data_IF_472607317509
#
_entry.id   IF_472607317509
#
_cell.length_a   1.000
_cell.length_b   1.000
_cell.length_c   1.000
_cell.angle_alpha   90.00
_cell.angle_beta   90.00
_cell.angle_gamma   90.00
#
_symmetry.space_group_name_H-M   'P 1'
#
loop_
_entity.id
_entity.type
_entity.pdbx_description
1 polymer ?
#
# COMPACT_ATOMS: atom_id res chain seq x y z
N UNK A 1 31.53 65.98 14.87
CA UNK A 1 30.57 64.91 15.21
C UNK A 1 30.49 64.35 14.26
N UNK A 2 30.83 62.86 13.74
CA UNK A 2 30.18 62.10 12.77
C UNK A 2 30.84 60.62 13.17
N UNK A 3 30.34 59.63 13.42
CA UNK A 3 30.46 58.27 12.88
C UNK A 3 29.56 57.41 12.70
N UNK A 4 28.15 58.39 12.66
CA UNK A 4 26.83 57.75 12.37
C UNK A 4 26.61 56.69 11.07
N UNK A 5 26.81 57.24 10.31
CA UNK A 5 26.87 57.02 8.90
C UNK A 5 27.18 55.51 8.67
N UNK A 6 28.61 55.00 8.65
CA UNK A 6 28.89 53.52 8.28
C UNK A 6 28.58 52.56 9.41
N UNK A 7 27.73 53.12 10.56
CA UNK A 7 27.43 52.12 11.52
C UNK A 7 25.64 51.97 11.03
N UNK A 8 25.26 52.67 10.63
CA UNK A 8 23.95 52.27 9.57
C UNK A 8 23.86 51.27 8.87
N UNK A 9 24.97 51.81 7.74
CA UNK A 9 25.43 51.01 6.55
C UNK A 9 25.75 49.66 6.58
N UNK A 10 26.62 49.61 7.41
CA UNK A 10 26.69 47.96 8.08
C UNK A 10 25.76 47.05 8.44
N UNK A 11 24.87 47.70 10.00
CA UNK A 11 23.47 47.31 10.00
C UNK A 11 22.96 46.96 9.04
N UNK A 12 22.73 47.94 7.78
CA UNK A 12 21.48 47.56 7.14
C UNK A 12 22.49 46.69 5.67
N UNK A 13 23.45 46.17 5.67
CA UNK A 13 24.00 45.44 5.12
C UNK A 13 23.88 43.57 5.40
N UNK A 14 24.25 44.23 7.07
CA UNK A 14 23.77 42.63 8.11
C UNK A 14 22.43 42.29 7.90
N UNK A 15 21.43 42.98 7.92
CA UNK A 15 20.32 42.81 8.03
C UNK A 15 19.55 42.11 6.75
N UNK A 16 19.98 42.67 5.33
CA UNK A 16 19.85 41.81 4.22
C UNK A 16 20.07 40.79 4.06
N UNK A 17 21.88 40.57 4.47
CA UNK A 17 22.53 38.86 4.61
C UNK A 17 21.23 38.13 5.41
N UNK A 18 21.07 38.37 6.68
CA UNK A 18 20.19 37.84 7.42
C UNK A 18 18.58 36.83 6.70
N UNK A 19 18.02 38.29 5.95
CA UNK A 19 16.93 38.00 5.17
C UNK A 19 17.08 37.49 4.05
N UNK A 20 17.95 37.11 3.33
CA UNK A 20 18.74 36.41 2.25
C UNK A 20 19.04 34.73 2.79
N UNK A 21 19.49 34.87 3.52
CA UNK A 21 19.99 33.56 4.36
C UNK A 21 18.72 33.02 4.76
N UNK A 22 17.47 33.29 5.63
CA UNK A 22 16.25 32.77 5.62
C UNK A 22 15.82 32.64 4.81
N UNK A 23 15.50 33.50 3.90
CA UNK A 23 14.64 33.25 2.49
C UNK A 23 15.82 32.50 1.81
N UNK A 24 16.53 31.99 1.42
CA UNK A 24 17.32 30.93 0.52
C UNK A 24 17.07 29.78 1.79
N UNK A 25 17.14 29.34 2.98
CA UNK A 25 17.09 28.53 3.82
C UNK A 25 15.40 28.45 3.40
N UNK A 26 14.82 28.87 3.75
CA UNK A 26 13.31 28.36 3.42
C UNK A 26 12.70 28.13 2.52
N UNK A 27 13.62 28.32 0.77
CA UNK A 27 13.35 28.20 -0.13
C UNK A 27 13.77 26.67 -0.15
N UNK A 28 14.90 26.36 -0.03
CA UNK A 28 15.82 24.97 -0.24
C UNK A 28 15.22 23.76 0.94
N UNK A 29 14.49 24.32 2.34
CA UNK A 29 13.99 23.25 2.94
C UNK A 29 12.40 23.21 2.36
N UNK A 30 12.06 23.83 2.07
CA UNK A 30 10.58 24.03 1.49
C UNK A 30 10.44 23.05 0.24
N UNK A 31 11.77 22.78 -0.46
CA UNK A 31 11.65 22.02 -1.73
C UNK A 31 11.77 20.71 -1.27
N UNK A 32 12.29 20.28 -0.04
CA UNK A 32 12.01 18.69 0.58
C UNK A 32 10.73 18.35 0.87
N UNK A 33 9.74 19.68 1.21
CA UNK A 33 8.74 19.31 1.77
C UNK A 33 7.34 18.45 0.81
N UNK A 34 7.74 18.06 -0.27
CA UNK A 34 6.71 17.89 -1.07
C UNK A 34 7.57 16.55 -1.77
N UNK A 35 7.53 15.55 -1.38
CA UNK A 35 8.08 14.54 -2.77
C UNK A 35 7.13 14.69 -3.60
N UNK A 36 7.29 14.96 -4.74
CA UNK A 36 6.92 14.96 -6.18
C UNK A 36 6.13 13.88 -5.90
N UNK A 37 5.01 13.31 -6.18
CA UNK A 37 4.36 12.33 -6.19
C UNK A 37 4.21 12.27 -7.94
N UNK A 38 5.13 11.42 -8.06
CA UNK A 38 5.27 11.03 -9.71
C UNK A 38 3.51 10.66 -9.68
N UNK A 39 2.77 10.92 -10.59
CA UNK A 39 1.71 10.22 -10.96
C UNK A 39 2.12 8.88 -11.77
N UNK A 40 1.59 8.09 -10.52
CA UNK A 40 1.62 6.78 -10.95
C UNK A 40 0.28 6.57 -11.89
N UNK A 41 0.44 6.08 -12.80
CA UNK A 41 -0.51 5.85 -13.52
C UNK A 41 -1.08 4.57 -12.36
N UNK A 42 -2.36 4.87 -12.54
CA UNK A 42 -3.35 3.74 -12.40
C UNK A 42 -2.74 2.32 -13.13
N UNK A 43 -2.59 1.51 -12.51
CA UNK A 43 -1.87 0.09 -13.05
C UNK A 43 -3.46 0.25 -14.13
N UNK A 44 -2.98 -0.48 -15.11
CA UNK A 44 -3.58 -0.82 -16.32
C UNK A 44 -4.88 -1.67 -15.62
N UNK A 45 -6.39 -1.48 -15.08
CA UNK A 45 -6.98 -2.37 -14.74
C UNK A 45 -7.17 -3.52 -15.38
N UNK A 46 -6.43 -4.38 -15.09
CA UNK A 46 -6.26 -5.76 -15.78
C UNK A 46 -7.81 -5.96 -15.70
N UNK A 47 -8.37 -5.71 -16.49
CA UNK A 47 -10.18 -5.80 -16.87
C UNK A 47 -10.65 -6.70 -16.16
N UNK A 48 -11.42 -6.49 -14.88
CA UNK A 48 -11.90 -7.05 -13.78
C UNK A 48 -12.19 -8.19 -14.42
N UNK A 49 -11.46 -9.13 -14.00
CA UNK A 49 -12.15 -10.24 -15.49
C UNK A 49 -13.12 -10.94 -15.30
N UNK A 50 -14.09 -10.36 -16.13
CA UNK A 50 -15.52 -10.53 -16.01
C UNK A 50 -15.97 -11.36 -16.12
N UNK A 51 -16.72 -12.00 -15.07
CA UNK A 51 -16.25 -13.95 -15.09
C UNK A 51 -17.55 -14.30 -16.25
N UNK A 52 -18.00 -13.14 -16.72
CA UNK A 52 -17.69 -13.89 -18.41
C UNK A 52 -17.70 -15.06 -19.04
N UNK A 53 -16.15 -15.49 -18.39
CA UNK A 53 -15.49 -16.59 -18.88
C UNK A 53 -16.19 -17.87 -18.76
N UNK A 54 -16.94 -17.55 -17.52
CA UNK A 54 -17.83 -18.50 -16.76
C UNK A 54 -19.09 -18.55 -17.65
N UNK A 55 -19.39 -17.68 -18.10
CA UNK A 55 -21.22 -17.24 -18.70
C UNK A 55 -21.35 -18.72 -19.22
N UNK A 56 -20.32 -19.61 -19.58
CA UNK A 56 -21.19 -20.53 -20.68
C UNK A 56 -20.28 -21.99 -19.71
N UNK A 57 -19.71 -21.63 -18.65
CA UNK A 57 -19.53 -23.02 -17.93
C UNK A 57 -21.06 -23.86 -17.21
N UNK A 58 -20.51 -24.91 -17.87
CA UNK A 58 -21.62 -25.81 -17.42
C UNK A 58 -21.22 -27.02 -16.79
N UNK A 59 -20.96 -26.84 -15.41
CA UNK A 59 -20.62 -28.04 -14.38
C UNK A 59 -21.07 -29.40 -14.60
N UNK A 60 -20.79 -30.58 -15.35
CA UNK A 60 -21.64 -31.20 -15.28
C UNK A 60 -21.60 -32.32 -13.85
N UNK A 61 -22.46 -32.48 -13.07
CA UNK A 61 -22.51 -33.19 -11.64
C UNK A 61 -22.86 -34.69 -11.59
N UNK A 62 -23.55 -35.31 -13.00
CA UNK A 62 -23.74 -36.74 -13.39
C UNK A 62 -22.34 -37.37 -12.58
N UNK A 63 -21.32 -37.10 -12.16
CA UNK A 63 -20.38 -38.06 -11.27
C UNK A 63 -20.97 -38.41 -10.16
N UNK A 64 -21.48 -37.20 -9.26
CA UNK A 64 -22.57 -37.46 -8.33
C UNK A 64 -23.32 -38.16 -7.96
N UNK A 65 -24.07 -38.52 -9.26
CA UNK A 65 -25.40 -39.54 -9.16
C UNK A 65 -24.82 -40.87 -9.17
N UNK A 66 -23.32 -41.35 -8.96
CA UNK A 66 -22.84 -42.61 -8.55
C UNK A 66 -23.43 -42.73 -7.28
N UNK A 67 -23.46 -44.21 -6.97
CA UNK A 67 -23.87 -44.89 -5.93
C UNK A 67 -23.06 -44.64 -4.64
N UNK A 68 -22.05 -44.53 -5.62
CA UNK A 68 -20.21 -44.62 -4.23
C UNK A 68 -20.27 -43.19 -3.90
N UNK A 69 -20.67 -42.01 -4.46
CA UNK A 69 -20.76 -40.62 -3.94
C UNK A 69 -21.90 -40.33 -3.06
N UNK A 70 -22.77 -40.78 -3.29
CA UNK A 70 -24.36 -40.95 -2.40
C UNK A 70 -24.48 -41.48 -0.99
N UNK A 71 -23.45 -42.58 -1.08
CA UNK A 71 -23.18 -43.24 0.52
C UNK A 71 -22.11 -42.07 1.09
N UNK A 72 -22.71 -41.06 1.73
CA UNK A 72 -21.45 -40.52 2.86
C UNK A 72 -20.96 -41.94 3.63
N UNK A 73 -19.89 -42.38 3.09
CA UNK A 73 -18.90 -43.53 3.35
C UNK A 73 -17.92 -42.07 3.88
N UNK A 74 -17.70 -41.97 5.38
CA UNK A 74 -16.86 -41.89 6.04
C UNK A 74 -15.60 -42.28 5.30
N UNK A 75 -14.82 -42.14 4.51
CA UNK A 75 -13.31 -42.14 4.33
C UNK A 75 -12.67 -41.67 5.39
N UNK A 76 -12.05 -41.90 6.41
CA UNK A 76 -11.13 -41.71 7.01
C UNK A 76 -11.67 -41.95 8.98
N UNK A 77 -10.77 -41.57 9.53
CA UNK A 77 -11.41 -41.91 11.12
C UNK A 77 -12.23 -40.40 11.69
N UNK A 78 -13.29 -40.46 11.50
CA UNK A 78 -13.89 -39.40 12.09
C UNK A 78 -14.70 -39.46 13.82
N UNK A 79 -14.03 -38.27 14.21
CA UNK A 79 -13.20 -37.54 14.08
C UNK A 79 -12.09 -37.72 13.46
N UNK A 80 -11.48 -36.75 12.79
CA UNK A 80 -9.72 -36.73 12.62
C UNK A 80 -8.74 -36.20 13.34
N UNK A 81 -8.23 -37.04 14.32
CA UNK A 81 -7.66 -36.60 15.46
C UNK A 81 -5.98 -35.58 14.40
N UNK A 82 -6.04 -34.89 14.40
CA UNK A 82 -5.24 -34.05 14.05
C UNK A 82 -4.05 -34.55 15.02
N UNK A 83 -3.02 -34.67 14.25
CA UNK A 83 -1.15 -34.95 14.77
C UNK A 83 -0.59 -33.57 15.31
N UNK A 84 0.40 -33.58 15.96
CA UNK A 84 1.03 -32.42 16.21
C UNK A 84 1.55 -31.47 15.58
N UNK A 85 0.96 -31.90 14.49
CA UNK A 85 2.10 -30.65 12.66
C UNK A 85 0.82 -30.78 12.15
N UNK A 86 0.34 -28.92 12.35
CA UNK A 86 -0.46 -28.71 11.66
C UNK A 86 -1.39 -26.87 12.25
N UNK A 87 -1.92 -26.23 11.44
CA UNK A 87 -2.43 -25.33 12.62
C UNK A 87 -4.29 -25.94 12.52
N UNK A 88 -4.38 -25.85 14.45
CA UNK A 88 -5.65 -26.72 14.47
C UNK A 88 -6.99 -25.67 14.21
N UNK A 89 -6.69 -24.32 13.67
CA UNK A 89 -7.75 -23.89 13.54
C UNK A 89 -7.18 -23.23 11.55
N UNK A 90 -7.80 -23.72 10.95
CA UNK A 90 -7.22 -23.26 9.06
C UNK A 90 -7.81 -21.65 9.22
N UNK A 91 -8.80 -21.61 9.39
CA UNK A 91 -9.61 -20.21 9.58
C UNK A 91 -9.07 -18.81 10.27
N UNK A 92 -8.67 -19.11 11.77
CA UNK A 92 -7.85 -18.08 12.44
C UNK A 92 -7.11 -17.11 11.76
N UNK A 93 -7.47 -16.44 11.57
CA UNK A 93 -6.49 -15.44 11.15
C UNK A 93 -5.14 -14.67 11.70
N UNK A 94 -4.19 -14.80 11.19
CA UNK A 94 -2.81 -14.29 10.91
C UNK A 94 -2.20 -13.27 12.22
#
# INVERSE_FOLDING_TARGET
>A
MAPQQSNNQTMLIASLIIVFGFAAGYFYYSQWAVPARVPIEPPPIAGRDDLMTFKNLKIDFSILDNKKYKALEIFGESPVNPGVTGKKDLFAPI
#
